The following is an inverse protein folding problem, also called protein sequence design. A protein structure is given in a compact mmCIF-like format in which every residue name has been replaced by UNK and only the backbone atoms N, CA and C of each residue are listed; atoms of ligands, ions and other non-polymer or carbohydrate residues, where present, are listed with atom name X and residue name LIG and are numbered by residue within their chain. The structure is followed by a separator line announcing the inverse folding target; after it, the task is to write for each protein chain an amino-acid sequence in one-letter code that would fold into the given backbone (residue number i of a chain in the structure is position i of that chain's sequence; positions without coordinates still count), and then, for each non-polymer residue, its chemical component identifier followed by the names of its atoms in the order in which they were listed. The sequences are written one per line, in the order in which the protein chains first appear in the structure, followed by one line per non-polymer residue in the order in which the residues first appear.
data_IF_239672379262
#
_entry.id   IF_239672379262
#
_cell.length_a   1.000
_cell.length_b   1.000
_cell.length_c   1.000
_cell.angle_alpha   90.00
_cell.angle_beta   90.00
_cell.angle_gamma   90.00
#
_symmetry.space_group_name_H-M   'P 1'
#
loop_
_entity.id
_entity.type
_entity.pdbx_description
1 polymer ?
#
# COMPACT_ATOMS: atom_id res chain seq x y z
N UNK A 1 17.66 -18.95 -6.49
CA UNK A 1 18.55 -17.64 -5.92
C UNK A 1 19.17 -17.79 -3.96
N UNK A 2 20.01 -18.20 -3.92
CA UNK A 2 20.17 -18.34 -2.27
C UNK A 2 20.43 -17.26 -1.66
N UNK A 3 19.75 -17.55 -0.87
CA UNK A 3 19.97 -16.56 0.47
C UNK A 3 21.03 -15.62 1.26
N UNK A 4 21.28 -14.87 0.45
CA UNK A 4 22.45 -13.79 1.23
C UNK A 4 22.11 -13.00 2.23
N UNK A 5 20.68 -12.96 3.11
CA UNK A 5 20.60 -12.10 4.05
C UNK A 5 19.67 -12.85 5.41
N UNK A 6 20.70 -12.82 6.20
CA UNK A 6 19.81 -12.47 7.52
C UNK A 6 18.06 -12.58 7.51
N UNK A 7 17.00 -13.68 7.93
CA UNK A 7 15.68 -13.46 7.83
C UNK A 7 15.51 -11.95 8.75
N UNK A 8 14.44 -11.05 7.86
CA UNK A 8 13.70 -9.94 8.58
C UNK A 8 13.25 -10.50 9.53
N UNK A 9 13.24 -10.89 10.77
CA UNK A 9 12.28 -11.54 11.63
C UNK A 9 11.20 -9.76 12.89
N UNK A 10 10.49 -10.16 12.24
CA UNK A 10 9.65 -8.82 13.43
C UNK A 10 9.23 -9.25 14.55
N UNK A 11 10.50 -8.69 15.43
CA UNK A 11 9.83 -8.90 17.01
C UNK A 11 9.69 -7.73 17.54
N UNK A 12 8.23 -7.60 18.31
CA UNK A 12 7.77 -6.28 19.22
C UNK A 12 8.97 -5.77 20.53
N UNK A 13 10.01 -6.32 20.18
CA UNK A 13 11.21 -5.92 21.34
C UNK A 13 12.37 -5.33 21.20
N UNK A 14 11.96 -4.00 20.29
CA UNK A 14 13.22 -3.02 19.57
C UNK A 14 13.62 -2.81 20.76
N UNK A 15 13.35 -1.82 21.92
CA UNK A 15 14.03 -0.77 22.39
C UNK A 15 14.98 -1.40 23.42
N UNK A 16 14.79 -3.09 23.79
CA UNK A 16 15.61 -4.08 24.70
C UNK A 16 16.87 -4.48 23.84
N UNK A 17 16.90 -4.69 22.65
CA UNK A 17 17.85 -5.08 21.37
C UNK A 17 18.89 -4.16 21.14
N UNK A 18 18.99 -2.61 21.68
CA UNK A 18 19.69 -1.32 21.42
C UNK A 18 20.89 -1.51 22.46
N UNK A 19 20.58 -2.37 23.64
CA UNK A 19 21.57 -2.13 24.95
C UNK A 19 22.61 -3.18 25.25
N UNK A 20 22.26 -4.25 24.32
CA UNK A 20 22.98 -5.72 24.93
C UNK A 20 23.89 -6.72 23.90
N UNK A 21 24.08 -6.04 22.27
CA UNK A 21 25.04 -7.00 21.37
C UNK A 21 25.45 -5.54 20.29
N UNK A 22 26.60 -5.53 20.08
CA UNK A 22 27.08 -4.59 18.98
C UNK A 22 26.62 -5.36 17.63
N UNK A 23 25.77 -4.84 16.84
CA UNK A 23 25.06 -5.31 16.13
C UNK A 23 26.46 -5.67 14.78
N UNK A 24 26.84 -6.48 14.42
CA UNK A 24 27.25 -7.23 12.71
C UNK A 24 26.85 -5.97 11.75
N UNK A 25 27.33 -6.17 10.82
CA UNK A 25 26.61 -5.38 9.54
C UNK A 25 25.89 -6.45 9.23
N UNK A 26 24.62 -6.18 8.69
CA UNK A 26 23.64 -7.29 8.01
C UNK A 26 23.66 -7.73 6.63
N UNK A 27 24.73 -7.10 5.86
CA UNK A 27 25.25 -7.46 4.75
C UNK A 27 26.34 -8.95 4.96
N UNK A 28 25.43 -9.97 4.29
CA UNK A 28 26.51 -11.46 4.59
C UNK A 28 27.76 -11.29 3.80
N UNK A 29 28.09 -10.79 2.74
CA UNK A 29 28.83 -10.40 1.71
C UNK A 29 29.60 -9.19 2.81
N UNK A 30 29.70 -8.81 3.67
CA UNK A 30 30.54 -7.59 4.20
C UNK A 30 31.79 -8.46 4.95
N UNK A 31 32.97 -7.43 4.31
CA UNK A 31 34.10 -8.07 4.72
C UNK A 31 34.55 -6.88 5.65
N UNK A 32 33.58 -6.94 6.88
CA UNK A 32 34.11 -6.45 7.62
C UNK A 32 35.57 -5.98 8.50
N UNK A 33 35.77 -4.75 9.61
CA UNK A 33 36.64 -4.44 10.14
C UNK A 33 37.22 -5.81 10.57
N UNK A 34 38.36 -6.00 10.53
CA UNK A 34 39.02 -7.58 11.14
C UNK A 34 39.42 -7.32 12.58
N UNK A 35 39.51 -6.53 13.29
CA UNK A 35 39.89 -6.06 14.61
C UNK A 35 39.22 -5.73 15.26
N UNK A 36 39.20 -5.89 16.66
CA UNK A 36 38.61 -5.40 17.65
C UNK A 36 38.21 -3.91 18.05
N UNK A 37 39.93 -3.45 17.61
CA UNK A 37 39.79 -1.92 17.99
C UNK A 37 39.28 -1.23 16.58
N UNK A 38 39.27 -1.43 15.32
CA UNK A 38 38.61 -1.03 14.11
C UNK A 38 36.88 -1.32 14.81
N UNK A 39 36.52 -2.01 15.26
CA UNK A 39 34.99 -2.10 15.53
C UNK A 39 34.87 -0.85 16.75
N UNK A 40 35.56 -0.87 17.82
CA UNK A 40 35.64 0.70 18.82
C UNK A 40 35.75 1.79 18.17
N UNK A 41 36.04 1.91 17.53
CA UNK A 41 36.51 3.55 16.72
C UNK A 41 36.06 3.68 15.38
N UNK A 42 35.31 2.93 14.65
CA UNK A 42 33.78 2.85 14.11
C UNK A 42 32.56 2.94 14.95
N UNK A 43 32.24 3.44 16.33
CA UNK A 43 31.12 3.55 17.08
C UNK A 43 29.95 4.01 16.52
N UNK A 44 30.39 4.87 15.68
CA UNK A 44 29.14 5.97 15.96
C UNK A 44 28.68 6.34 14.27
N UNK A 45 29.43 5.48 13.10
CA UNK A 45 28.77 5.92 11.46
C UNK A 45 28.27 4.75 10.95
N UNK A 46 27.13 4.05 11.53
CA UNK A 46 26.25 3.04 10.29
C UNK A 46 24.64 3.60 10.40
N UNK A 47 24.33 2.69 9.37
CA UNK A 47 22.67 3.79 9.31
C UNK A 47 21.94 2.07 9.88
N UNK A 48 20.96 2.11 10.27
CA UNK A 48 19.57 0.84 10.20
C UNK A 48 19.04 0.72 9.32
N UNK A 49 18.61 0.10 9.04
CA UNK A 49 17.42 -0.13 7.49
C UNK A 49 16.51 -1.59 8.13
N UNK A 50 15.19 -0.92 8.14
CA UNK A 50 14.30 -1.82 8.92
C UNK A 50 14.73 -2.56 10.35
N UNK A 51 15.65 -1.83 10.80
CA UNK A 51 15.94 -2.91 12.39
C UNK A 51 17.11 -3.44 12.26
N UNK A 52 18.29 -3.35 11.10
CA UNK A 52 19.14 -4.23 10.48
C UNK A 52 20.17 -2.87 10.57
N UNK A 53 21.50 -2.89 11.24
CA UNK A 53 22.46 -2.32 11.05
C UNK A 53 23.60 -2.52 9.94
N UNK A 54 23.80 -1.43 9.49
CA UNK A 54 25.00 -1.21 7.70
C UNK A 54 25.77 -0.64 8.59
N UNK A 55 27.03 -1.12 8.14
CA UNK A 55 28.14 -0.16 8.68
C UNK A 55 29.29 0.58 7.79
N UNK A 56 28.72 0.58 6.50
CA UNK A 56 29.33 1.57 5.17
C UNK A 56 27.78 1.67 4.30
N UNK A 57 28.63 2.89 3.71
CA UNK A 57 27.39 3.49 2.59
C UNK A 57 26.98 1.94 1.50
N UNK A 58 28.42 1.59 0.76
CA UNK A 58 28.19 0.44 -0.21
C UNK A 58 27.06 -0.53 0.64
N UNK A 59 27.26 -0.97 1.60
CA UNK A 59 26.57 -2.72 2.74
C UNK A 59 25.49 -1.47 2.46
N UNK A 60 24.68 -0.49 2.89
CA UNK A 60 23.72 -0.05 2.64
C UNK A 60 22.84 -0.09 1.53
N UNK A 61 23.84 0.49 0.42
CA UNK A 61 23.12 0.59 -0.75
C UNK A 61 23.06 -0.81 -1.36
N UNK A 62 23.64 -1.66 -1.30
CA UNK A 62 23.59 -2.94 -1.74
C UNK A 62 21.96 -3.67 -1.46
N UNK A 63 21.96 -3.54 0.36
CA UNK A 63 20.60 -3.86 0.56
C UNK A 63 19.65 -3.10 0.44
N UNK A 64 19.60 -1.93 0.16
CA UNK A 64 18.40 -1.19 -0.57
C UNK A 64 18.35 -2.03 -1.72
N UNK A 65 19.60 -1.63 -2.38
CA UNK A 65 18.82 -2.60 -4.11
C UNK A 65 18.51 -4.02 -3.64
N UNK A 66 18.63 -4.34 -3.43
CA UNK A 66 18.22 -5.72 -2.73
C UNK A 66 16.41 -6.13 -2.17
N UNK A 67 16.53 -5.08 -1.29
CA UNK A 67 14.92 -4.54 -0.69
C UNK A 67 14.07 -4.28 -1.82
N UNK A 68 14.35 -3.29 -2.22
CA UNK A 68 13.82 -2.73 -3.36
C UNK A 68 13.60 -3.68 -4.65
N UNK A 69 14.31 -4.44 -5.32
CA UNK A 69 14.25 -5.35 -6.07
C UNK A 69 12.63 -6.16 -5.61
N UNK A 70 12.60 -6.91 -4.31
CA UNK A 70 12.14 -7.57 -3.83
C UNK A 70 10.74 -7.10 -3.62
N UNK A 71 10.30 -5.77 -3.12
CA UNK A 71 9.27 -5.15 -3.17
C UNK A 71 8.56 -5.04 -4.40
N UNK A 72 9.31 -4.74 -5.38
CA UNK A 72 8.87 -4.20 -6.93
C UNK A 72 8.66 -5.93 -6.84
N UNK A 73 8.40 -6.77 -6.76
CA UNK A 73 7.76 -8.47 -7.38
C UNK A 73 6.48 -8.44 -6.31
N UNK A 74 6.37 -7.79 -5.68
CA UNK A 74 4.99 -8.14 -4.59
C UNK A 74 3.86 -7.79 -5.19
N UNK A 75 3.14 -8.70 -5.85
CA UNK A 75 2.05 -8.45 -6.93
C UNK A 75 0.60 -7.41 -5.45
N UNK A 76 -0.31 -6.60 -6.41
CA UNK A 76 -0.34 -5.92 -5.49
C UNK A 76 -1.77 -6.65 -5.15
N UNK A 77 -2.19 -6.51 -3.74
CA UNK A 77 -2.86 -7.46 -3.50
C UNK A 77 -4.52 -7.51 -4.03
N UNK A 78 -4.70 -9.38 -4.84
CA UNK A 78 -6.19 -9.31 -4.88
C UNK A 78 -6.95 -8.83 -4.41
N UNK A 79 -8.21 -8.54 -4.67
CA UNK A 79 -9.53 -8.31 -3.93
C UNK A 79 -9.61 -9.83 -3.17
N UNK A 80 -10.46 -9.95 -1.96
CA UNK A 80 -10.87 -11.10 -1.36
C UNK A 80 -11.72 -11.90 -2.48
N UNK A 81 -11.82 -13.36 -2.99
CA UNK A 81 -12.37 -13.33 -3.40
C UNK A 81 -14.17 -13.70 -3.07
N UNK A 82 -14.34 -13.48 -1.41
CA UNK A 82 -16.10 -14.24 -0.71
C UNK A 82 -16.58 -12.29 -0.13
N UNK A 83 -16.10 -11.33 -1.09
CA UNK A 83 -16.80 -10.22 -0.66
C UNK A 83 -18.04 -9.94 -1.60
N UNK A 84 -19.48 -10.07 -0.58
CA UNK A 84 -20.60 -9.52 -1.29
C UNK A 84 -20.90 -8.59 -1.58
N UNK A 85 -21.28 -8.00 -3.16
CA UNK A 85 -21.02 -6.86 -3.70
C UNK A 85 -22.10 -5.49 -3.37
N UNK A 86 -21.51 -4.54 -3.06
CA UNK A 86 -22.21 -3.41 -2.59
C UNK A 86 -24.09 -3.45 -2.56
N UNK A 87 -24.13 -3.32 -3.89
CA UNK A 87 -25.77 -3.42 -4.25
C UNK A 87 -26.43 -4.42 -3.79
N UNK A 88 -25.82 -5.66 -3.54
CA UNK A 88 -26.58 -6.88 -3.33
C UNK A 88 -26.65 -6.57 -1.70
N UNK A 89 -25.60 -6.72 -1.43
CA UNK A 89 -25.65 -5.67 0.56
C UNK A 89 -26.66 -5.21 0.93
N UNK A 90 -26.80 -3.92 -0.23
CA UNK A 90 -27.95 -2.75 -0.16
C UNK A 90 -29.53 -3.25 -0.22
N UNK A 91 -29.18 -4.26 -1.13
CA UNK A 91 -30.97 -5.37 -1.53
C UNK A 91 -31.01 -5.92 0.13
N UNK A 92 -30.32 -6.67 0.32
CA UNK A 92 -30.33 -7.28 2.01
C UNK A 92 -30.76 -6.94 2.75
N UNK A 93 -30.01 -5.47 2.45
CA UNK A 93 -30.45 -4.30 3.95
C UNK A 93 -32.06 -3.68 3.77
N UNK A 94 -32.88 -4.10 2.65
CA UNK A 94 -34.22 -3.19 2.42
C UNK A 94 -33.98 -1.72 1.87
N UNK A 95 -32.16 -1.30 1.46
CA UNK A 95 -31.94 -0.03 1.16
C UNK A 95 -32.07 0.57 -0.52
N UNK A 96 -32.28 -0.38 -1.08
CA UNK A 96 -32.47 -0.20 -2.22
C UNK A 96 -33.23 -1.57 -2.65
N UNK A 97 -33.67 -1.67 -3.87
CA UNK A 97 -34.27 -2.76 -5.12
C UNK A 97 -33.66 -3.42 -5.45
N UNK A 98 -33.69 -4.48 -6.69
CA UNK A 98 -32.63 -4.54 -7.38
C UNK A 98 -32.60 -3.93 -8.90
N UNK A 99 -33.70 -3.46 -8.70
CA UNK A 99 -34.09 -2.72 -10.32
C UNK A 99 -33.71 -1.02 -10.08
N UNK A 100 -33.34 -0.54 -8.76
CA UNK A 100 -32.51 0.53 -8.73
C UNK A 100 -31.03 0.41 -8.64
N UNK A 101 -30.36 -1.02 -8.28
CA UNK A 101 -29.14 -1.64 -8.58
C UNK A 101 -28.68 -1.99 -10.05
N UNK A 102 -29.80 -2.12 -10.77
CA UNK A 102 -29.49 -2.40 -12.33
C UNK A 102 -29.50 -1.23 -12.97
N UNK A 103 -30.61 0.02 -12.53
CA UNK A 103 -30.05 1.31 -13.04
C UNK A 103 -29.16 1.77 -13.41
N UNK A 104 -28.12 1.68 -11.37
CA UNK A 104 -27.66 2.34 -11.37
C UNK A 104 -25.99 1.77 -12.25
N UNK A 105 -26.16 0.32 -12.24
CA UNK A 105 -25.33 -0.44 -13.00
C UNK A 105 -24.89 -0.04 -14.47
N UNK A 106 -26.38 -0.04 -14.93
CA UNK A 106 -26.16 0.98 -16.60
C UNK A 106 -25.97 2.17 -16.54
N UNK A 107 -26.35 2.96 -15.65
CA UNK A 107 -25.35 4.32 -15.72
C UNK A 107 -24.19 3.98 -15.70
N UNK A 108 -23.41 3.17 -14.39
CA UNK A 108 -21.96 3.41 -14.37
C UNK A 108 -21.29 2.88 -15.70
N UNK A 109 -21.66 1.79 -16.53
CA UNK A 109 -21.51 1.32 -17.49
C UNK A 109 -21.88 2.14 -18.82
N UNK A 110 -22.54 3.20 -19.13
CA UNK A 110 -22.86 4.07 -19.76
C UNK A 110 -21.89 5.27 -19.79
N UNK A 111 -21.14 5.64 -18.80
CA UNK A 111 -21.01 6.89 -18.29
C UNK A 111 -18.38 6.23 -18.66
N UNK A 112 -18.89 4.78 -18.27
CA UNK A 112 -17.35 4.11 -18.09
C UNK A 112 -16.54 4.74 -16.79
N UNK A 113 -17.36 4.95 -16.18
CA UNK A 113 -16.25 6.21 -15.10
C UNK A 113 -17.08 5.91 -13.32
N UNK A 114 -16.63 6.45 -12.39
CA UNK A 114 -16.83 6.34 -10.71
C UNK A 114 -17.35 5.64 -10.58
N UNK A 115 -17.78 4.97 -9.31
CA UNK A 115 -18.03 3.63 -8.05
C UNK A 115 -19.96 3.34 -8.42
N UNK A 116 -19.71 2.45 -8.07
CA UNK A 116 -21.58 1.95 -8.10
C UNK A 116 -22.43 2.59 -6.98
N UNK A 117 -21.40 2.68 -5.41
CA UNK A 117 -22.11 3.67 -4.81
C UNK A 117 -22.22 5.19 -5.20
N UNK A 118 -21.22 5.73 -5.66
CA UNK A 118 -21.81 7.25 -6.50
C UNK A 118 -22.58 7.17 -7.47
N UNK A 119 -22.90 6.06 -8.09
CA UNK A 119 -24.17 6.02 -9.03
C UNK A 119 -25.33 6.19 -8.21
N UNK A 120 -25.59 5.39 -7.67
CA UNK A 120 -26.62 4.75 -6.57
C UNK A 120 -26.59 6.29 -5.70
N UNK A 121 -25.77 6.63 -4.97
CA UNK A 121 -26.28 8.20 -4.62
C UNK A 121 -26.45 9.46 -5.28
N UNK A 122 -25.58 9.17 -6.65
CA UNK A 122 -26.30 10.50 -7.89
C UNK A 122 -27.37 10.23 -8.68
N UNK A 123 -28.28 9.34 -8.78
CA UNK A 123 -29.30 8.68 -9.08
C UNK A 123 -30.81 8.79 -8.15
N UNK A 124 -30.42 9.35 -6.34
CA UNK A 124 -30.68 9.51 -5.60
C UNK A 124 -31.20 8.39 -5.11
N UNK A 125 -31.05 7.24 -5.06
CA UNK A 125 -31.31 5.69 -4.90
C UNK A 125 -31.41 5.52 -3.53
N UNK A 126 -30.27 5.90 -2.67
CA UNK A 126 -29.92 6.46 -1.57
C UNK A 126 -29.00 7.21 -0.75
N UNK A 127 -29.04 7.39 0.48
CA UNK A 127 -27.71 8.60 1.05
C UNK A 127 -26.52 8.13 0.83
N UNK A 128 -25.83 8.88 0.87
CA UNK A 128 -24.05 8.79 1.12
C UNK A 128 -24.43 8.00 2.49
N UNK A 129 -25.31 8.20 3.50
CA UNK A 129 -24.62 7.76 5.03
C UNK A 129 -25.13 6.44 4.56
N UNK A 130 -26.16 5.86 3.65
CA UNK A 130 -26.50 4.65 3.45
C UNK A 130 -25.39 3.61 2.90
N UNK A 131 -24.41 4.39 2.00
CA UNK A 131 -23.69 3.77 1.10
C UNK A 131 -22.65 3.29 1.95
N UNK A 132 -21.87 4.52 2.91
CA UNK A 132 -20.86 4.54 3.64
C UNK A 132 -21.35 3.15 5.24
N UNK A 133 -22.40 2.94 5.45
CA UNK A 133 -22.84 2.27 6.27
C UNK A 133 -22.63 0.84 5.55
N UNK A 134 -23.15 1.01 4.23
CA UNK A 134 -23.34 -0.30 3.89
C UNK A 134 -21.58 -0.91 3.61
N UNK A 135 -20.70 0.05 2.74
CA UNK A 135 -18.82 0.07 3.11
C UNK A 135 -18.48 -0.66 4.04
N UNK A 136 -18.68 0.14 5.67
CA UNK A 136 -18.80 -0.15 6.40
C UNK A 136 -19.43 -2.17 6.95
N UNK A 137 -19.78 -2.57 6.55
CA UNK A 137 -20.59 -3.37 6.89
C UNK A 137 -19.64 -4.49 5.55
N UNK A 138 -19.69 -3.90 4.63
CA UNK A 138 -19.04 -4.71 3.62
C UNK A 138 -17.36 -5.33 3.86
N UNK A 139 -16.90 -4.52 4.74
CA UNK A 139 -15.49 -4.06 5.22
C UNK A 139 -15.52 -4.85 6.73
N UNK A 140 -16.52 -5.08 7.48
CA UNK A 140 -16.42 -5.55 8.63
C UNK A 140 -15.68 -4.07 9.39
N UNK A 141 -15.96 -3.12 9.12
CA UNK A 141 -15.43 -2.28 9.75
C UNK A 141 -15.94 -1.06 10.65
N UNK A 142 -15.54 -0.29 11.13
CA UNK A 142 -16.59 0.97 11.88
C UNK A 142 -16.63 1.80 11.23
N UNK A 143 -17.77 2.56 11.45
CA UNK A 143 -17.97 3.96 10.60
C UNK A 143 -17.26 4.62 11.23
N UNK A 144 -16.61 5.96 11.13
CA UNK A 144 -15.69 6.91 11.67
C UNK A 144 -17.32 7.87 12.07
N UNK A 145 -16.47 8.69 13.38
CA UNK A 145 -17.30 9.52 14.10
C UNK A 145 -16.61 10.90 13.55
N UNK A 146 -17.76 11.85 13.31
CA UNK A 146 -17.66 13.38 12.54
C UNK A 146 -16.17 14.48 13.22
N UNK A 147 -16.01 13.74 14.31
CA UNK A 147 -15.10 14.21 14.85
C UNK A 147 -13.98 14.04 14.43
N UNK A 148 -13.26 15.20 13.94
CA UNK A 148 -11.39 15.34 13.04
C UNK A 148 -10.73 16.58 13.66
N UNK A 149 -10.27 16.65 15.26
CA UNK A 149 -9.44 17.50 15.42
C UNK A 149 -8.15 17.40 15.58
N UNK A 150 -7.96 16.18 15.44
CA UNK A 150 -6.51 15.19 15.81
C UNK A 150 -5.86 14.60 14.43
N UNK A 151 -6.76 14.80 13.71
CA UNK A 151 -5.66 14.16 12.24
C UNK A 151 -4.69 15.18 11.54
N UNK A 152 -4.59 16.62 11.97
CA UNK A 152 -3.78 17.29 11.12
C UNK A 152 -2.37 16.77 11.23
N UNK A 153 -1.82 16.90 12.80
CA UNK A 153 -0.49 15.85 13.28
C UNK A 153 -0.17 14.96 12.48
N UNK A 154 -1.37 13.79 12.97
CA UNK A 154 -1.41 12.39 12.55
C UNK A 154 -1.36 12.24 11.21
N UNK A 155 -2.30 12.95 10.57
CA UNK A 155 -1.60 13.18 8.30
C UNK A 155 -0.40 13.27 8.30
N UNK A 156 0.47 14.09 8.44
CA UNK A 156 1.68 14.45 8.49
C UNK A 156 2.51 13.51 8.55
N UNK A 157 2.24 12.57 9.02
CA UNK A 157 3.06 11.25 9.26
C UNK A 157 3.07 10.64 7.78
N UNK A 158 1.94 10.33 7.10
CA UNK A 158 1.90 9.45 5.80
C UNK A 158 1.72 10.93 4.76
N UNK A 159 2.77 10.69 3.85
CA UNK A 159 2.58 11.54 2.54
C UNK A 159 1.09 11.50 1.52
N UNK A 160 0.94 12.77 1.30
CA UNK A 160 0.22 12.92 1.06
C UNK A 160 -0.45 11.94 -0.53
N UNK A 161 0.17 12.14 -1.31
CA UNK A 161 -0.04 11.42 -2.87
C UNK A 161 -0.36 9.94 -2.00
N UNK A 162 -0.18 9.18 -0.98
CA UNK A 162 -0.49 7.96 -0.31
C UNK A 162 -1.94 8.11 0.31
N UNK A 163 -2.17 8.93 0.90
CA UNK A 163 -3.63 9.36 1.12
C UNK A 163 -4.69 10.04 0.18
N UNK A 164 -3.77 10.34 -0.84
CA UNK A 164 -4.96 10.59 -1.97
C UNK A 164 -5.00 9.28 -2.93
N UNK A 165 -3.94 8.68 -3.41
CA UNK A 165 -4.04 7.39 -4.08
C UNK A 165 -5.02 6.19 -2.89
N UNK A 166 -4.84 6.47 -2.01
CA UNK A 166 -5.70 5.33 -1.59
C UNK A 166 -7.20 5.63 -1.16
N UNK A 167 -7.33 7.16 -0.95
CA UNK A 167 -8.47 7.83 -0.18
C UNK A 167 -8.72 7.43 0.96
N UNK A 168 -7.62 7.41 1.50
CA UNK A 168 -7.93 7.66 2.91
C UNK A 168 -7.32 8.75 4.05
N UNK A 169 -7.88 8.68 5.16
CA UNK A 169 -7.35 9.63 5.96
C UNK A 169 -7.25 9.16 7.49
N UNK A 170 -5.86 9.46 8.15
CA UNK A 170 -5.29 9.21 9.40
C UNK A 170 -6.15 9.96 10.70
N UNK A 171 -6.99 9.45 11.19
CA UNK A 171 -7.95 9.96 12.08
C UNK A 171 -7.78 10.48 13.66
N UNK A 172 -6.84 9.45 14.08
CA UNK A 172 -6.79 9.41 15.28
C UNK A 172 -5.15 8.49 15.70
N UNK A 173 -3.91 8.84 16.38
CA UNK A 173 -3.32 7.82 17.26
C UNK A 173 -3.39 7.92 18.61
N UNK A 174 -3.61 6.59 18.71
CA UNK A 174 -3.78 6.19 20.51
C UNK A 174 -2.21 5.90 20.73
N UNK A 175 -1.71 6.72 21.81
CA UNK A 175 -0.14 6.23 22.14
C UNK A 175 -0.29 5.51 22.81
N UNK A 176 -1.03 5.28 24.07
CA UNK A 176 -1.51 3.88 24.88
C UNK A 176 -1.52 2.56 24.10
N UNK A 177 -1.77 2.41 22.80
CA UNK A 177 -2.39 1.01 22.39
C UNK A 177 -1.35 0.88 21.21
N UNK A 178 -0.12 2.23 20.96
CA UNK A 178 -0.10 2.38 19.80
C UNK A 178 -0.74 2.23 18.26
N UNK A 179 -1.72 2.39 18.11
CA UNK A 179 -2.90 2.19 17.39
C UNK A 179 -2.97 3.46 16.38
N UNK A 180 -2.90 3.45 15.52
CA UNK A 180 -3.23 4.16 14.10
C UNK A 180 -4.68 4.39 13.48
N UNK A 181 -5.75 5.07 13.83
CA UNK A 181 -7.31 4.85 12.96
C UNK A 181 -6.77 5.49 11.54
N UNK A 182 -7.65 5.05 10.65
CA UNK A 182 -7.59 5.24 9.18
C UNK A 182 -8.63 4.99 8.86
N UNK A 183 -9.63 6.49 8.21
CA UNK A 183 -10.93 6.06 7.25
C UNK A 183 -10.36 5.84 6.20
N UNK A 184 -11.06 4.92 5.44
CA UNK A 184 -11.44 5.20 4.20
C UNK A 184 -13.01 5.39 2.80
N UNK A 185 -12.39 6.53 2.18
CA UNK A 185 -13.83 6.76 1.67
C UNK A 185 -14.45 5.57 0.84
N UNK A 186 -13.63 4.84 0.20
CA UNK A 186 -14.22 3.99 -0.87
C UNK A 186 -14.12 2.27 -0.66
N UNK A 187 -12.61 1.91 -0.50
CA UNK A 187 -11.77 0.61 -0.12
C UNK A 187 -11.27 0.65 0.89
N UNK A 188 -11.60 -0.28 1.94
CA UNK A 188 -10.40 -0.75 2.60
C UNK A 188 -9.19 -1.36 2.70
N UNK A 189 -8.09 -0.85 2.09
CA UNK A 189 -6.97 -1.46 1.75
C UNK A 189 -5.80 -2.36 2.84
N UNK A 190 -6.31 -3.49 3.15
CA UNK A 190 -5.36 -4.57 4.18
C UNK A 190 -3.97 -4.07 3.81
N UNK A 191 -3.36 -4.08 2.54
CA UNK A 191 -2.22 -4.31 1.66
C UNK A 191 -1.55 -2.94 2.60
N UNK A 192 -1.81 -1.98 1.93
CA UNK A 192 -1.74 -0.85 2.36
C UNK A 192 -1.60 -0.24 3.84
N UNK A 193 -2.44 -0.86 5.01
CA UNK A 193 -2.71 -0.82 6.36
C UNK A 193 -1.08 -1.39 6.99
N UNK A 194 -0.73 -2.47 6.22
CA UNK A 194 0.30 -3.53 7.02
C UNK A 194 1.37 -2.70 6.32
N UNK A 195 1.49 -1.65 5.58
CA UNK A 195 2.80 -1.22 4.45
C UNK A 195 2.82 -0.21 5.64
N UNK A 196 1.92 0.27 5.98
CA UNK A 196 1.84 1.41 7.03
C UNK A 196 2.38 1.27 8.54
N UNK A 197 2.05 0.02 9.04
CA UNK A 197 2.52 -0.42 10.21
C UNK A 197 4.12 -0.73 9.75
N UNK A 198 3.94 -1.55 9.14
CA UNK A 198 5.76 -1.71 9.54
C UNK A 198 6.11 -0.66 9.13
N UNK A 199 6.20 0.86 8.35
CA UNK A 199 6.89 2.28 8.49
C UNK A 199 6.39 3.16 9.24
N UNK A 200 5.68 3.11 9.88
CA UNK A 200 5.47 3.80 10.99
C UNK A 200 5.34 3.23 12.88
N UNK A 201 5.85 1.66 12.73
CA UNK A 201 5.67 1.00 13.71
C UNK A 201 4.76 1.31 14.82
N UNK A 202 3.74 0.93 13.93
CA UNK A 202 2.10 1.04 14.73
C UNK A 202 1.69 0.39 14.13
N UNK A 203 0.20 -0.55 15.29
CA UNK A 203 -0.63 -0.77 14.77
C UNK A 203 -1.62 -0.12 13.96
N UNK A 204 -2.43 -0.77 12.75
CA UNK A 204 -3.57 0.30 12.19
C UNK A 204 -5.27 -0.35 12.32
N UNK A 205 -5.48 0.75 12.39
CA UNK A 205 -7.22 0.31 12.87
C UNK A 205 -8.14 0.60 11.21
N UNK A 206 -8.34 -0.22 10.31
CA UNK A 206 -9.26 0.45 9.59
C UNK A 206 -10.80 1.18 10.34
N UNK A 207 -11.09 2.19 9.72
CA UNK A 207 -12.89 2.32 9.62
C UNK A 207 -12.77 3.12 8.01
N UNK A 208 -14.63 3.44 8.39
CA UNK A 208 -15.17 3.45 6.99
C UNK A 208 -15.48 5.29 6.86
N UNK A 209 -15.49 6.22 6.37
CA UNK A 209 -16.01 7.07 6.41
C UNK A 209 -16.84 8.07 4.70
N UNK A 210 -17.19 9.32 4.96
CA UNK A 210 -18.52 9.69 3.99
C UNK A 210 -17.22 10.02 3.05
N UNK A 211 -17.57 9.01 1.66
CA UNK A 211 -16.49 9.89 0.86
C UNK A 211 -16.17 11.49 0.46
N UNK A 212 -17.21 12.02 0.68
CA UNK A 212 -17.41 13.36 0.61
C UNK A 212 -16.46 14.25 1.77
N UNK A 213 -16.52 13.62 2.81
CA UNK A 213 -15.67 13.59 4.10
C UNK A 213 -14.31 13.58 3.63
N UNK A 214 -13.94 12.57 3.45
CA UNK A 214 -12.86 12.11 2.68
C UNK A 214 -11.71 12.90 2.13
N UNK A 215 -12.80 13.22 0.69
CA UNK A 215 -12.53 14.08 -0.36
C UNK A 215 -12.16 15.69 0.31
N UNK A 216 -12.96 16.19 0.97
CA UNK A 216 -12.81 17.36 1.88
C UNK A 216 -11.41 17.92 2.39
N UNK A 217 -11.08 16.84 3.39
CA UNK A 217 -9.92 16.86 4.17
C UNK A 217 -8.59 16.81 3.71
N UNK A 218 -8.73 15.61 2.46
CA UNK A 218 -7.46 15.83 1.32
C UNK A 218 -7.35 16.96 0.52
N UNK A 219 -8.52 17.65 0.24
CA UNK A 219 -8.04 19.01 0.21
C UNK A 219 -7.59 20.30 0.72
N UNK A 220 -8.22 20.18 2.11
CA UNK A 220 -8.01 20.78 3.15
C UNK A 220 -6.03 20.65 3.48
N UNK A 221 -5.67 19.18 3.48
CA UNK A 221 -4.47 18.92 3.43
C UNK A 221 -3.95 19.36 2.02
N UNK A 222 -4.16 19.34 1.52
CA UNK A 222 -3.15 19.56 0.41
C UNK A 222 -2.50 21.31 0.26
N UNK A 223 -3.25 21.78 0.91
CA UNK A 223 -3.10 23.79 1.09
C UNK A 223 -2.07 23.68 2.32
N UNK A 224 -1.66 22.44 3.21
CA UNK A 224 -0.91 22.66 3.83
C UNK A 224 0.79 22.64 3.14
N UNK A 225 1.89 22.85 3.48
CA UNK A 225 3.05 22.71 3.31
C UNK A 225 3.64 21.78 3.72
N UNK A 226 4.12 20.62 2.89
CA UNK A 226 4.35 19.51 3.53
C UNK A 226 6.01 19.37 2.75
N UNK A 227 6.95 20.07 3.32
CA UNK A 227 8.34 19.83 2.93
C UNK A 227 9.06 18.61 3.11
N UNK A 228 8.76 17.74 4.06
CA UNK A 228 9.30 16.34 4.14
C UNK A 228 9.06 15.45 3.13
N UNK A 229 8.04 15.55 2.28
CA UNK A 229 7.42 14.32 1.34
C UNK A 229 8.60 15.24 0.10
N UNK A 230 9.28 14.69 -0.15
CA UNK A 230 9.62 14.19 -1.45
C UNK A 230 9.61 12.86 -2.48
N UNK A 231 8.96 13.22 -3.70
CA UNK A 231 7.94 12.12 -4.65
C UNK A 231 9.16 12.13 -6.20
N UNK A 232 9.15 10.78 -6.53
CA UNK A 232 10.15 10.76 -7.22
C UNK A 232 9.27 9.93 -8.65
N UNK A 233 9.59 10.04 -9.90
CA UNK A 233 9.31 9.36 -10.76
C UNK A 233 8.14 9.75 -12.34
N UNK A 234 7.47 9.06 -12.80
CA UNK A 234 7.69 7.57 -12.68
C UNK A 234 9.26 7.22 -12.91
N UNK A 235 9.21 5.57 -12.26
CA UNK A 235 10.52 5.24 -12.21
C UNK A 235 10.49 3.63 -12.05
N UNK A 236 11.99 2.85 -12.55
CA UNK A 236 12.04 1.55 -12.45
C UNK A 236 13.31 0.80 -12.36
N UNK A 237 14.28 1.82 -12.32
CA UNK A 237 15.73 1.64 -12.02
C UNK A 237 16.04 1.07 -10.53
N UNK A 238 16.22 0.18 -9.62
CA UNK A 238 16.13 -0.06 -8.44
C UNK A 238 17.82 0.66 -8.06
N UNK A 239 18.35 0.78 -8.73
CA UNK A 239 20.03 1.26 -8.73
C UNK A 239 19.72 2.67 -8.76
N UNK A 240 19.20 3.13 -9.26
CA UNK A 240 18.81 4.76 -8.95
C UNK A 240 17.98 4.94 -8.11
N UNK A 241 17.62 4.45 -7.61
CA UNK A 241 16.35 4.92 -6.76
C UNK A 241 17.32 4.50 -5.25
N UNK A 242 18.03 3.36 -5.23
CA UNK A 242 19.13 2.92 -4.05
C UNK A 242 20.22 4.29 -3.80
N UNK A 243 20.78 4.62 -4.75
CA UNK A 243 21.61 6.12 -5.14
C UNK A 243 20.81 7.10 -4.50
N UNK A 244 20.02 7.67 -4.85
CA UNK A 244 19.12 8.03 -4.51
C UNK A 244 18.95 8.48 -2.90
N UNK A 245 18.44 7.05 -2.34
CA UNK A 245 17.95 6.81 -1.01
C UNK A 245 19.09 7.02 -0.31
N UNK A 246 19.82 6.58 -0.48
CA UNK A 246 21.50 6.53 0.12
C UNK A 246 22.25 8.17 0.04
N UNK A 247 21.88 8.63 -1.06
CA UNK A 247 22.26 10.43 -0.83
C UNK A 247 21.25 11.30 0.07
N UNK A 248 20.08 10.88 0.22
CA UNK A 248 19.28 11.73 1.27
C UNK A 248 19.75 10.70 3.02
N UNK A 249 20.26 9.52 2.87
CA UNK A 249 20.31 9.06 4.31
C UNK A 249 21.70 9.79 4.54
N UNK A 250 23.07 9.93 3.88
CA UNK A 250 24.18 10.40 4.04
C UNK A 250 24.33 11.99 4.25
N UNK A 251 23.33 12.51 3.84
CA UNK A 251 22.77 13.99 3.63
C UNK A 251 22.13 14.16 5.25
N UNK A 252 21.16 12.85 5.28
CA UNK A 252 20.38 13.21 6.63
C UNK A 252 20.61 12.93 8.20
N UNK A 253 21.41 11.24 8.12
CA UNK A 253 22.00 11.28 8.75
C UNK A 253 21.01 10.42 10.14
N UNK A 254 19.87 9.63 9.26
CA UNK A 254 18.66 9.16 10.34
C UNK A 254 19.21 8.45 11.26
N UNK A 255 18.56 8.35 12.00
CA UNK A 255 18.19 7.02 13.63
C UNK A 255 18.08 5.97 12.97
N UNK A 256 16.96 5.91 11.92
CA UNK A 256 16.46 4.57 11.23
C UNK A 256 15.69 5.02 10.16
N UNK A 257 15.98 3.99 8.91
CA UNK A 257 15.52 3.85 8.06
C UNK A 257 14.15 2.70 7.44
N UNK A 258 13.15 3.14 7.26
CA UNK A 258 12.06 2.29 7.08
C UNK A 258 11.55 2.41 5.07
N UNK A 259 11.04 1.21 4.73
CA UNK A 259 10.70 1.36 3.60
C UNK A 259 9.50 0.24 3.33
N UNK A 260 8.39 0.81 2.49
CA UNK A 260 7.44 -0.56 2.23
C UNK A 260 6.94 0.03 0.60
N UNK A 261 6.38 -1.34 -0.12
CA UNK A 261 5.53 -1.12 -1.17
C UNK A 261 3.72 -0.73 -0.44
N UNK A 262 3.64 -0.21 -1.27
CA UNK A 262 2.29 0.82 -1.29
C UNK A 262 1.62 0.91 -2.38
N UNK A 263 0.89 -0.17 -3.24
CA UNK A 263 0.43 0.05 -4.27
C UNK A 263 1.57 0.16 -5.05
N UNK A 264 1.23 1.25 -6.24
CA UNK A 264 2.34 1.86 -7.55
C UNK A 264 3.27 2.89 -6.47
N UNK A 265 3.82 2.53 -5.13
CA UNK A 265 4.34 3.77 -4.54
C UNK A 265 5.40 2.81 -3.93
N UNK A 266 6.82 3.30 -3.81
CA UNK A 266 7.87 2.49 -2.51
C UNK A 266 8.24 4.24 -1.59
N UNK A 267 7.05 3.50 -0.50
CA UNK A 267 7.55 4.57 0.63
C UNK A 267 8.80 4.18 1.33
N UNK A 268 9.83 5.67 1.19
CA UNK A 268 11.09 5.18 2.11
C UNK A 268 10.91 6.41 3.20
N UNK A 269 10.95 5.89 4.59
CA UNK A 269 10.83 6.74 5.45
C UNK A 269 12.20 6.82 6.31
N UNK A 270 12.62 8.40 6.23
CA UNK A 270 14.28 8.60 7.10
C UNK A 270 13.40 9.24 8.42
N UNK A 271 13.59 8.69 9.66
CA UNK A 271 13.42 9.35 10.77
C UNK A 271 14.97 9.66 11.54
N UNK A 272 14.56 11.16 11.90
CA UNK A 272 15.74 12.18 12.53
C UNK A 272 15.02 12.55 13.67
N UNK A 273 15.50 12.08 14.99
CA UNK A 273 14.64 12.47 16.23
C UNK A 273 13.35 12.10 16.25
N UNK A 274 12.69 13.53 16.16
CA UNK A 274 11.29 13.54 16.17
C UNK A 274 10.05 13.88 14.63
N UNK A 275 11.57 14.30 14.17
CA UNK A 275 10.83 14.30 12.75
C UNK A 275 11.72 13.38 11.64
N UNK A 276 10.64 13.58 10.02
CA UNK A 276 10.75 12.22 9.32
C UNK A 276 10.60 13.26 8.02
N UNK A 277 11.95 12.53 7.09
CA UNK A 277 11.47 13.02 5.53
C UNK A 277 11.09 11.70 4.89
N UNK A 278 9.80 11.71 4.42
CA UNK A 278 9.77 10.39 3.03
C UNK A 278 10.13 10.86 1.65
N UNK A 279 10.59 10.07 1.52
CA UNK A 279 10.92 9.35 -0.04
C UNK A 279 9.94 8.86 -0.64
N UNK A 280 9.16 9.24 -1.71
CA UNK A 280 8.33 8.22 -2.42
C UNK A 280 8.61 8.08 -4.08
N UNK A 281 8.91 6.88 -4.33
CA UNK A 281 9.11 6.52 -5.91
C UNK A 281 7.83 6.16 -6.29
N UNK A 282 7.33 6.62 -7.38
CA UNK A 282 6.39 6.23 -8.05
C UNK A 282 6.88 5.26 -8.83
N UNK A 283 6.19 3.85 -9.42
CA UNK A 283 6.75 3.36 -10.20
C UNK A 283 6.11 3.10 -11.47
N UNK A 284 6.99 3.01 -12.31
CA UNK A 284 6.18 2.87 -13.48
C UNK A 284 4.99 1.78 -13.85
N UNK A 285 3.73 2.30 -14.34
CA UNK A 285 2.86 1.48 -14.47
C UNK A 285 3.64 0.16 -15.54
N UNK A 286 3.42 -1.33 -15.06
CA UNK A 286 3.51 -2.23 -16.02
C UNK A 286 3.32 -2.73 -17.32
N UNK A 287 3.53 -2.35 -18.29
CA UNK A 287 2.91 -2.45 -20.04
C UNK A 287 2.58 -3.56 -19.79
N UNK A 288 1.32 -3.60 -19.94
CA UNK A 288 0.73 -4.93 -20.18
C UNK A 288 1.44 -5.71 -20.95
N UNK A 289 1.68 -7.10 -20.02
CA UNK A 289 2.46 -8.27 -20.59
C UNK A 289 1.01 -8.65 -22.01
N UNK A 290 1.82 -9.14 -22.72
CA UNK A 290 0.75 -9.18 -23.94
C UNK A 290 0.09 -10.72 -23.17
N UNK A 291 -1.52 -10.25 -23.59
CA UNK A 291 -2.17 -11.25 -23.13
C UNK A 291 -2.01 -12.66 -23.83
N UNK A 292 -0.83 -13.30 -23.38
CA UNK A 292 -1.07 -15.03 -24.10
C UNK A 292 -2.43 -15.49 -24.04
N UNK A 293 -3.27 -15.36 -24.94
CA UNK A 293 -4.63 -16.10 -25.28
C UNK A 293 -4.15 -17.32 -25.20
N UNK A 294 -5.17 -18.72 -24.28
CA UNK A 294 -4.37 -19.48 -24.51
C UNK A 294 -5.20 -19.99 -25.60
N UNK A 295 -3.90 -20.60 -26.33
CA UNK A 295 -4.20 -21.28 -27.55
C UNK A 295 -5.40 -21.98 -27.65
N UNK A 296 -6.89 -21.72 -28.70
CA UNK A 296 -7.82 -22.59 -28.77
C UNK A 296 -7.59 -23.33 -29.74
N UNK A 297 -7.14 -24.87 -29.46
CA UNK A 297 -7.26 -25.68 -30.27
C UNK A 297 -8.60 -25.29 -31.45
N UNK A 298 -8.29 -25.23 -32.78
CA UNK A 298 -9.66 -25.08 -33.85
C UNK A 298 -10.18 -26.25 -34.07
N UNK A 299 -11.26 -26.78 -33.11
CA UNK A 299 -11.85 -28.06 -33.44
C UNK A 299 -12.45 -28.38 -34.90
N UNK A 300 -11.76 -29.66 -35.29
CA UNK A 300 -12.37 -29.41 -36.84
C UNK A 300 -13.50 -29.81 -36.87
N UNK A 301 -14.56 -29.39 -38.20
CA UNK A 301 -15.62 -29.45 -38.23
C UNK A 301 -16.20 -31.46 -38.38
N UNK A 302 -16.99 -32.01 -37.63
CA UNK A 302 -17.49 -33.42 -37.60
C UNK A 302 -17.69 -34.04 -39.76
N UNK A 303 -16.96 -34.22 -39.89
CA UNK A 303 -18.03 -35.02 -41.36
C UNK A 303 -19.34 -35.43 -41.37
N UNK A 304 -19.73 -34.51 -41.84
CA UNK A 304 -21.56 -35.09 -41.94
C UNK A 304 -21.77 -36.86 -42.97
N UNK A 305 -21.77 -37.53 -41.90
CA UNK A 305 -23.00 -38.37 -41.95
C UNK A 305 -24.07 -38.28 -43.09
N UNK A 306 -24.07 -38.57 -44.82
CA UNK A 306 -25.39 -38.76 -45.38
C UNK A 306 -25.54 -39.80 -45.91
N UNK A 307 -26.91 -40.09 -44.66
CA UNK A 307 -27.79 -41.56 -44.83
C UNK A 307 -29.12 -41.11 -45.42
N UNK A 308 -29.56 -41.28 -46.56
CA UNK A 308 -31.24 -41.91 -47.11
C UNK A 308 -31.01 -41.52 -48.51
N UNK A 309 -31.28 -43.04 -48.63
CA UNK A 309 -32.07 -43.71 -49.40
C UNK A 309 -32.52 -43.15 -51.26
N UNK A 310 -32.15 -44.35 -51.18
CA UNK A 310 -32.68 -44.75 -53.33
C UNK A 310 -33.26 -46.04 -52.92
N UNK A 311 -34.88 -45.58 -53.14
CA UNK A 311 -36.21 -46.82 -53.45
C UNK A 311 -36.61 -45.95 -54.55
N UNK A 312 -36.26 -47.32 -56.02
CA UNK A 312 -37.46 -47.37 -56.66
C UNK A 312 -38.03 -46.52 -57.58
N UNK A 313 -38.04 -46.15 -58.83
CA UNK A 313 -38.59 -46.80 -59.89
C UNK A 313 -37.74 -47.11 -61.23
#
# INVERSE_FOLDING_TARGET
MPDFFKPLTWSRNWAQHRQQNRPGCGLTSCSGPQTFWQRLRRRHTGTFLQGVFYCRPQCLETALTAQLSRLHVLAPAALPPNRIPLGLLMVARGKLTYIEVLAALEAQRRARYGKIGEWIENLGFATEQDVTSALALQWGCPVASSAVPSAIETASRIPLALLEAFQMLPLNYAPSTNTLYIAFGERVDHAALYAIEKILDCRTQPCVAPRKTVVRHLEHLRQQPRPSDVEFGPMNDFAEMSRISSSYIARLNPDEVRLSRLGRFIWLRLKVRTSATNLLFRLAPESPRPIVRPFRPVLSPRPQIEGSSHITK
#
